data_IF_359667149946
#
_entry.id   IF_359667149946
#
_cell.length_a   1.000
_cell.length_b   1.000
_cell.length_c   1.000
_cell.angle_alpha   90.00
_cell.angle_beta   90.00
_cell.angle_gamma   90.00
#
_symmetry.space_group_name_H-M   'P 1'
#
loop_
_entity.id
_entity.type
_entity.pdbx_description
1 polymer ?
#
# COMPACT_ATOMS: atom_id res chain seq x y z
N UNK A 1 6.08 9.92 -21.05
CA UNK A 1 7.90 10.26 -21.14
C UNK A 1 8.18 11.67 -21.37
N UNK A 2 8.70 12.31 -20.38
CA UNK A 2 8.75 13.84 -20.19
C UNK A 2 10.43 13.93 -21.03
N UNK A 3 10.43 15.19 -21.42
CA UNK A 3 11.60 16.12 -21.20
C UNK A 3 11.13 17.23 -20.67
N UNK A 4 12.42 18.22 -19.83
CA UNK A 4 12.26 19.20 -19.06
C UNK A 4 13.41 20.24 -19.43
N UNK A 5 13.48 21.93 -19.31
CA UNK A 5 14.82 22.43 -19.02
C UNK A 5 15.88 22.23 -18.26
N UNK A 6 15.16 21.45 -17.31
CA UNK A 6 16.66 21.04 -16.09
C UNK A 6 17.24 19.78 -16.41
N UNK A 7 17.14 18.87 -17.50
CA UNK A 7 18.12 17.90 -18.22
C UNK A 7 17.68 17.02 -18.16
N UNK A 8 16.41 16.58 -17.79
CA UNK A 8 15.62 15.11 -18.00
C UNK A 8 15.61 15.48 -19.39
N UNK A 9 15.46 14.33 -19.27
CA UNK A 9 15.70 13.96 -21.45
C UNK A 9 15.19 12.55 -21.32
N UNK A 10 14.08 12.40 -22.41
CA UNK A 10 13.21 11.38 -22.53
C UNK A 10 12.83 10.68 -21.14
N UNK A 11 12.61 11.21 -19.78
CA UNK A 11 12.33 10.46 -19.20
C UNK A 11 11.33 9.53 -18.65
N UNK A 12 11.48 8.38 -18.03
CA UNK A 12 9.64 7.25 -18.41
C UNK A 12 9.36 7.83 -16.65
N UNK A 13 7.93 8.38 -16.47
CA UNK A 13 7.04 8.30 -15.44
C UNK A 13 6.72 7.35 -16.11
N UNK A 14 6.40 6.39 -14.24
CA UNK A 14 5.49 5.06 -14.84
C UNK A 14 4.55 5.49 -14.26
N UNK A 15 3.47 6.31 -14.80
CA UNK A 15 2.28 7.13 -14.27
C UNK A 15 1.08 6.22 -15.50
N UNK A 16 0.16 5.90 -15.22
CA UNK A 16 -0.76 5.08 -16.30
C UNK A 16 -1.55 6.36 -16.49
N UNK A 17 -1.97 6.57 -17.25
CA UNK A 17 -2.63 7.89 -17.83
C UNK A 17 -4.08 7.23 -18.75
N UNK A 18 -4.95 7.55 -18.58
CA UNK A 18 -5.73 7.29 -19.94
C UNK A 18 -6.24 8.60 -20.75
N UNK A 19 -6.25 8.92 -22.28
CA UNK A 19 -6.98 9.58 -22.40
C UNK A 19 -8.43 9.93 -22.72
N UNK A 20 -8.76 10.82 -21.72
CA UNK A 20 -10.82 10.97 -21.74
C UNK A 20 -11.03 11.92 -22.56
N UNK A 21 -10.34 12.87 -23.11
CA UNK A 21 -10.93 13.73 -24.62
C UNK A 21 -10.21 14.63 -24.66
N UNK A 22 -10.43 15.67 -25.63
CA UNK A 22 -9.51 16.60 -25.90
C UNK A 22 -9.70 18.41 -26.13
N UNK A 23 -9.37 18.70 -25.22
CA UNK A 23 -9.39 20.51 -25.65
C UNK A 23 -9.09 20.89 -26.26
N UNK A 24 -9.77 21.42 -27.45
CA UNK A 24 -8.93 21.49 -28.83
C UNK A 24 -8.18 20.29 -29.73
N UNK A 25 -6.78 21.20 -29.53
CA UNK A 25 -5.57 20.00 -29.97
C UNK A 25 -4.77 19.20 -28.78
N UNK A 26 -5.61 19.85 -27.45
CA UNK A 26 -4.38 19.36 -26.48
C UNK A 26 -5.00 18.19 -25.77
N UNK A 27 -4.50 16.83 -25.44
CA UNK A 27 -5.41 15.77 -24.77
C UNK A 27 -5.49 15.97 -23.09
N UNK A 28 -6.65 15.76 -23.08
CA UNK A 28 -7.04 15.55 -21.35
C UNK A 28 -6.86 14.22 -20.93
N UNK A 29 -5.98 14.20 -19.62
CA UNK A 29 -5.94 12.80 -19.39
C UNK A 29 -6.59 12.68 -17.64
N UNK A 30 -6.93 11.39 -17.14
CA UNK A 30 -7.64 10.86 -16.45
C UNK A 30 -6.34 9.90 -15.72
N UNK A 31 -5.71 10.43 -14.83
CA UNK A 31 -4.67 9.60 -13.78
C UNK A 31 -5.47 8.24 -13.20
N UNK A 32 -4.99 7.31 -14.10
CA UNK A 32 -5.51 5.85 -13.04
C UNK A 32 -4.30 5.40 -11.83
N UNK A 33 -2.99 5.85 -11.88
CA UNK A 33 -2.44 5.36 -10.87
C UNK A 33 -0.64 5.65 -11.03
N UNK A 34 -0.07 5.17 -10.80
CA UNK A 34 1.61 4.94 -10.71
C UNK A 34 1.86 3.03 -10.81
N UNK A 35 2.43 2.64 -11.43
CA UNK A 35 3.27 1.11 -11.52
C UNK A 35 3.87 1.05 -10.34
N UNK A 36 3.62 -0.55 -9.59
CA UNK A 36 4.53 -0.84 -8.32
C UNK A 36 4.56 -0.01 -7.03
N UNK A 37 3.34 1.01 -6.83
CA UNK A 37 3.40 1.64 -5.60
C UNK A 37 2.08 1.48 -5.58
N UNK A 38 1.75 1.51 -3.97
CA UNK A 38 0.36 1.46 -2.68
C UNK A 38 0.76 2.36 -2.24
N UNK A 39 -0.47 3.58 -2.17
CA UNK A 39 -0.76 5.00 -1.39
C UNK A 39 -1.83 4.83 -0.68
N UNK A 40 -1.66 5.09 0.07
CA UNK A 40 -2.85 5.90 0.98
C UNK A 40 -3.48 7.16 1.33
N UNK A 41 -2.44 7.79 1.64
CA UNK A 41 -2.64 9.49 1.64
C UNK A 41 -1.27 10.26 1.14
N UNK A 42 -0.59 9.51 0.38
CA UNK A 42 0.51 10.25 -0.21
C UNK A 42 2.00 9.62 -0.41
N UNK A 43 1.73 7.83 0.84
CA UNK A 43 3.14 7.33 1.21
C UNK A 43 3.96 6.42 -0.26
N UNK A 44 4.72 6.84 -0.37
CA UNK A 44 5.03 5.36 -1.58
C UNK A 44 5.66 4.45 -1.12
N UNK A 45 5.12 3.40 -0.21
CA UNK A 45 5.16 2.44 -0.06
C UNK A 45 5.73 1.11 -1.19
N UNK A 46 6.99 1.53 -1.55
CA UNK A 46 7.21 0.56 -2.67
C UNK A 46 7.41 -0.95 -2.63
N UNK A 47 6.78 -1.31 -3.36
CA UNK A 47 6.86 -3.27 -3.57
C UNK A 47 8.01 -3.65 -3.10
N UNK A 48 9.51 -3.21 -3.47
CA UNK A 48 10.58 -3.78 -2.69
C UNK A 48 10.76 -4.15 -1.01
N UNK A 49 9.74 -2.78 -0.45
CA UNK A 49 9.68 -2.96 1.23
C UNK A 49 8.56 -3.69 1.14
N UNK A 50 7.50 -3.99 0.96
CA UNK A 50 6.53 -4.70 0.99
C UNK A 50 7.61 -6.63 1.03
N UNK A 51 7.74 -6.56 0.17
CA UNK A 51 8.40 -7.99 -0.24
C UNK A 51 9.13 -8.32 0.77
N UNK A 52 10.41 -7.29 1.51
CA UNK A 52 11.27 -7.53 2.19
C UNK A 52 10.60 -7.61 3.48
N UNK A 53 9.68 -7.01 3.80
CA UNK A 53 8.55 -6.79 5.20
C UNK A 53 7.45 -8.44 4.93
N UNK A 54 7.80 -8.62 3.88
CA UNK A 54 6.89 -10.32 4.39
C UNK A 54 7.88 -11.38 4.29
N UNK A 55 8.89 -11.57 3.77
CA UNK A 55 10.24 -12.18 3.94
C UNK A 55 10.29 -11.69 5.07
N UNK A 56 10.68 -11.05 6.02
CA UNK A 56 11.07 -11.02 7.59
C UNK A 56 10.05 -12.21 8.30
N UNK A 57 8.67 -11.87 7.86
CA UNK A 57 7.91 -12.74 8.95
C UNK A 57 7.40 -13.59 8.65
N UNK A 58 8.32 -14.51 7.19
CA UNK A 58 8.08 -15.86 7.04
C UNK A 58 8.47 -17.03 7.85
N UNK A 59 8.19 -17.98 8.08
CA UNK A 59 8.54 -18.90 8.63
C UNK A 59 8.06 -20.38 8.72
N UNK A 60 8.28 -21.11 8.59
CA UNK A 60 8.12 -22.72 8.94
C UNK A 60 6.41 -22.79 9.66
N UNK A 61 5.75 -23.17 8.29
CA UNK A 61 4.56 -23.47 8.71
C UNK A 61 3.70 -21.85 8.79
N UNK A 62 4.24 -21.13 8.18
CA UNK A 62 3.60 -19.54 8.40
C UNK A 62 4.22 -18.73 7.79
N UNK A 63 2.65 -18.51 6.32
CA UNK A 63 3.62 -17.71 4.81
C UNK A 63 2.75 -16.27 4.80
N UNK A 64 3.21 -15.20 4.93
CA UNK A 64 2.77 -13.73 4.99
C UNK A 64 2.90 -13.95 3.54
N UNK A 65 1.35 -13.44 2.86
CA UNK A 65 1.40 -13.17 1.15
C UNK A 65 1.39 -12.19 0.33
N UNK A 66 0.60 -11.30 1.51
CA UNK A 66 0.50 -9.70 0.52
C UNK A 66 0.43 -8.58 1.81
N UNK A 67 0.82 -7.46 1.53
CA UNK A 67 0.24 -6.07 2.16
C UNK A 67 -0.75 -5.21 1.58
N UNK A 68 -1.77 -4.69 1.58
CA UNK A 68 -3.06 -4.25 1.25
C UNK A 68 -3.25 -2.81 2.39
N UNK A 69 -3.59 -1.80 0.76
CA UNK A 69 -3.97 -0.85 1.84
C UNK A 69 -5.26 -0.42 1.55
N UNK A 70 -6.24 -0.09 2.64
CA UNK A 70 -7.44 0.40 2.54
C UNK A 70 -8.12 1.46 3.28
N UNK A 71 -8.04 2.25 1.67
CA UNK A 71 -8.41 3.82 1.67
C UNK A 71 -9.81 3.79 2.53
N UNK A 72 -10.73 3.37 2.01
CA UNK A 72 -12.00 4.02 1.94
C UNK A 72 -12.84 3.04 3.27
N UNK A 73 -13.21 3.17 4.42
CA UNK A 73 -13.52 3.12 5.64
C UNK A 73 -14.77 4.13 6.54
N UNK A 74 -16.09 3.94 5.75
CA UNK A 74 -17.16 4.85 6.72
C UNK A 74 -16.75 5.10 7.79
N UNK A 75 -16.01 4.42 8.90
CA UNK A 75 -15.85 5.15 9.96
C UNK A 75 -14.34 5.17 10.60
N UNK A 76 -13.38 4.54 9.71
CA UNK A 76 -11.83 4.29 10.01
C UNK A 76 -11.63 5.04 8.93
N UNK A 77 -9.87 5.80 9.20
CA UNK A 77 -8.90 6.18 8.60
C UNK A 77 -7.99 4.50 8.28
N UNK A 78 -8.02 5.33 6.56
CA UNK A 78 -7.01 4.32 6.30
C UNK A 78 -6.28 3.28 6.86
N UNK A 79 -6.04 2.18 6.33
CA UNK A 79 -5.20 1.20 7.18
C UNK A 79 -4.71 0.26 6.77
N UNK A 80 -3.36 -0.61 6.93
CA UNK A 80 -2.74 -1.72 6.05
C UNK A 80 -3.14 -2.74 6.80
N UNK A 81 -3.65 -4.05 5.36
CA UNK A 81 -3.50 -5.29 6.10
C UNK A 81 -2.40 -6.09 5.37
N UNK A 82 -1.97 -7.04 6.48
CA UNK A 82 -0.91 -8.12 6.30
C UNK A 82 -1.69 -9.42 5.64
N UNK A 83 -2.04 -9.78 4.88
CA UNK A 83 -2.58 -11.37 4.83
C UNK A 83 -2.10 -12.27 4.55
N UNK A 84 -2.11 -13.39 5.46
CA UNK A 84 -1.13 -14.68 5.56
C UNK A 84 -2.26 -15.78 6.09
N UNK A 85 -1.31 -17.01 5.33
CA UNK A 85 -1.94 -18.23 5.42
C UNK A 85 -1.35 -19.89 6.46
N UNK A 86 -1.64 -20.36 6.69
CA UNK A 86 -1.05 -21.88 7.31
C UNK A 86 -1.45 -21.22 9.34
N UNK A 87 -0.11 -20.88 9.99
CA UNK A 87 -0.18 -21.40 11.63
C UNK A 87 -0.76 -19.95 12.14
N UNK A 88 -2.07 -19.27 12.71
CA UNK A 88 -2.63 -18.33 13.27
C UNK A 88 -1.24 -17.88 14.84
N UNK A 89 -1.29 -19.46 14.95
CA UNK A 89 -0.22 -19.12 16.12
C UNK A 89 0.85 -18.23 15.79
N UNK A 90 1.36 -18.62 14.80
CA UNK A 90 2.83 -17.35 14.46
C UNK A 90 2.36 -16.68 13.64
N UNK A 91 1.28 -15.59 13.79
CA UNK A 91 1.19 -14.48 13.46
C UNK A 91 1.70 -13.39 14.35
N UNK A 92 2.39 -12.01 13.62
CA UNK A 92 3.06 -11.56 14.26
C UNK A 92 1.81 -10.53 14.83
N UNK A 93 2.52 -9.70 15.84
CA UNK A 93 1.44 -8.35 16.01
C UNK A 93 1.43 -7.40 15.02
N UNK A 94 0.49 -6.65 15.06
CA UNK A 94 0.18 -5.37 14.61
C UNK A 94 0.83 -4.48 14.44
N UNK A 95 1.72 -4.41 15.41
CA UNK A 95 2.74 -3.26 16.61
C UNK A 95 4.04 -3.48 15.72
N UNK A 96 4.34 -5.25 15.65
CA UNK A 96 5.65 -5.50 14.92
C UNK A 96 5.60 -4.90 13.37
N UNK A 97 4.47 -5.15 12.66
CA UNK A 97 4.31 -5.00 11.20
C UNK A 97 4.75 -3.38 11.11
N UNK A 98 3.73 -2.51 12.09
CA UNK A 98 3.93 -1.13 12.02
C UNK A 98 5.53 -0.83 11.94
N UNK A 99 6.18 -1.79 12.83
CA UNK A 99 7.57 -1.41 13.12
C UNK A 99 8.69 -1.24 12.10
N UNK A 100 8.24 -2.84 11.37
CA UNK A 100 9.22 -2.60 10.10
C UNK A 100 8.50 -1.75 9.14
N UNK A 101 7.61 -1.72 8.67
CA UNK A 101 7.04 -0.65 7.75
C UNK A 101 7.68 0.85 8.32
N UNK A 102 7.74 1.19 9.59
CA UNK A 102 8.48 2.74 9.86
C UNK A 102 10.04 2.58 9.39
N UNK A 103 10.39 1.77 8.98
CA UNK A 103 12.07 1.40 8.29
C UNK A 103 12.06 2.06 7.01
N UNK A 104 10.45 2.09 6.05
CA UNK A 104 10.66 3.19 4.75
C UNK A 104 9.80 4.22 5.64
N UNK A 105 11.11 5.41 5.31
CA UNK A 105 10.77 6.46 5.15
C UNK A 105 9.27 7.56 4.35
N UNK A 106 8.99 6.82 3.75
CA UNK A 106 7.41 7.46 3.29
C UNK A 106 6.57 7.24 4.19
N UNK A 107 6.49 5.90 4.46
CA UNK A 107 5.46 5.13 5.94
C UNK A 107 5.57 5.94 6.66
N UNK A 108 6.95 6.14 7.78
CA UNK A 108 7.17 6.89 8.81
C UNK A 108 6.52 8.37 8.54
N UNK A 109 7.24 9.37 7.66
CA UNK A 109 6.48 10.80 7.19
C UNK A 109 5.00 10.73 7.61
N UNK A 110 4.60 10.14 6.56
CA UNK A 110 2.73 9.75 6.44
C UNK A 110 2.43 9.48 7.71
N UNK A 111 3.06 8.33 8.34
CA UNK A 111 2.10 7.85 9.98
C UNK A 111 2.17 9.46 10.81
N UNK A 112 3.53 9.68 10.77
CA UNK A 112 4.09 10.98 11.73
C UNK A 112 3.30 12.15 11.51
N UNK A 113 3.19 12.41 10.25
CA UNK A 113 2.49 13.64 9.63
C UNK A 113 0.74 13.91 9.95
N UNK A 114 0.27 13.13 9.54
CA UNK A 114 -1.45 12.88 9.83
C UNK A 114 -1.77 12.52 11.54
N UNK A 115 -0.24 12.27 12.51
CA UNK A 115 -0.89 11.88 13.98
C UNK A 115 -0.64 13.30 14.71
N UNK A 116 -1.65 13.86 14.51
CA UNK A 116 -1.67 14.96 15.41
C UNK A 116 -2.24 14.32 17.00
N UNK A 117 -1.91 15.15 18.45
CA UNK A 117 -1.78 14.10 19.37
C UNK A 117 -3.50 13.62 20.05
N UNK A 118 -4.40 14.17 19.30
CA UNK A 118 -5.88 14.25 19.79
C UNK A 118 -6.48 13.04 19.38
N UNK A 119 -5.93 12.08 18.30
CA UNK A 119 -6.37 10.93 18.00
C UNK A 119 -5.30 9.63 17.73
N UNK A 120 -5.06 8.87 18.64
CA UNK A 120 -4.43 7.58 18.31
C UNK A 120 -4.62 5.99 17.82
N UNK A 121 -5.85 6.13 17.20
CA UNK A 121 -6.35 4.66 16.16
C UNK A 121 -5.79 4.87 14.92
N UNK A 122 -4.77 5.35 14.61
CA UNK A 122 -4.34 5.87 13.22
C UNK A 122 -3.32 5.04 12.29
N UNK A 123 -3.57 4.06 11.53
CA UNK A 123 -2.64 2.89 11.06
C UNK A 123 -2.88 1.79 12.03
N UNK A 124 -3.78 0.90 12.31
CA UNK A 124 -3.79 -0.55 12.80
C UNK A 124 -3.33 -1.27 11.78
N UNK A 125 -2.05 -1.50 10.94
CA UNK A 125 -1.77 -2.81 10.91
C UNK A 125 -2.69 -4.33 10.95
N UNK A 126 -3.51 -4.60 10.26
CA UNK A 126 -3.98 -6.10 10.77
C UNK A 126 -3.78 -7.02 10.00
N UNK A 127 -3.25 -8.21 10.61
CA UNK A 127 -2.96 -9.60 10.20
C UNK A 127 -4.05 -10.31 10.06
N UNK A 128 -4.57 -10.56 8.76
CA UNK A 128 -6.15 -11.19 8.58
C UNK A 128 -5.35 -12.70 7.95
N UNK A 129 -6.10 -13.61 8.67
CA UNK A 129 -5.52 -15.09 8.46
C UNK A 129 -6.90 -15.36 7.37
N UNK A 130 -6.20 -15.76 6.13
CA UNK A 130 -6.97 -16.19 4.92
C UNK A 130 -7.61 -17.52 5.44
N UNK A 131 -8.78 -17.63 6.46
CA UNK A 131 -9.36 -19.20 5.95
C UNK A 131 -10.78 -18.73 5.47
N UNK A 132 -10.61 -19.33 4.08
CA UNK A 132 -12.33 -19.39 4.19
C UNK A 132 -12.94 -18.59 3.13
N UNK A 133 -12.68 -17.91 1.61
CA UNK A 133 -13.93 -17.05 1.07
C UNK A 133 -14.27 -18.12 0.06
N UNK A 134 -14.00 -19.30 -0.39
CA UNK A 134 -14.11 -20.53 -1.00
C UNK A 134 -16.14 -21.37 -0.72
N UNK A 135 -15.83 -21.01 0.26
CA UNK A 135 -17.09 -21.71 0.98
C UNK A 135 -18.66 -20.67 0.34
N UNK A 136 -18.71 -19.44 -0.46
CA UNK A 136 -19.85 -18.40 -0.47
C UNK A 136 -19.92 -18.33 -2.23
N UNK A 137 -19.56 -19.19 -3.13
CA UNK A 137 -19.88 -19.65 -4.78
C UNK A 137 -20.75 -20.62 -4.69
N UNK A 138 -20.96 -21.29 -3.89
CA UNK A 138 -21.94 -22.55 -4.30
C UNK A 138 -23.32 -22.02 -3.16
N UNK A 139 -24.20 -21.54 -3.12
CA UNK A 139 -25.43 -21.45 -3.23
C UNK A 139 -26.48 -20.17 -3.89
#
# INVERSE_FOLDING_TARGET
>A
MITTGSGLIRYVIDDELEVVDFYQAIPCFRFLGRKMTVDLVGEKLDHSVAVKVLAEFRQEDYLPISILGIEHCNKKKPYYIMLSEKNIHKQPSAAALDQRLKENFHYELARSALCHPEHIDVFASLIFHAQQQTKLRHK
#
